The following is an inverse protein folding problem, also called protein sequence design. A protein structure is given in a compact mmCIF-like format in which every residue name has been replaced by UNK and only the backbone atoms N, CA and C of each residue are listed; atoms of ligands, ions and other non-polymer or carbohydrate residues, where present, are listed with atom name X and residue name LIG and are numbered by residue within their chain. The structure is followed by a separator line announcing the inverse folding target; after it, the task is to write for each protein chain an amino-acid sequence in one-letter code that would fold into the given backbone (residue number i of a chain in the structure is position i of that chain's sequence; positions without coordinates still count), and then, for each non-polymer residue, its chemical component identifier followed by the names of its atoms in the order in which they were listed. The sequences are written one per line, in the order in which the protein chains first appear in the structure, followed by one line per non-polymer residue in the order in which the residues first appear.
data_IF_650165607999
#
_entry.id   IF_650165607999
#
_cell.length_a   1.000
_cell.length_b   1.000
_cell.length_c   1.000
_cell.angle_alpha   90.00
_cell.angle_beta   90.00
_cell.angle_gamma   90.00
#
_symmetry.space_group_name_H-M   'P 1'
#
loop_
_entity.id
_entity.type
_entity.pdbx_description
1 polymer ?
#
# COMPACT_ATOMS: atom_id res chain seq x y z
N UNK A 1 11.27 -1.23 0.75
CA UNK A 1 10.08 -1.25 -0.29
C UNK A 1 8.83 -0.07 0.41
N UNK A 2 8.59 -0.28 1.68
CA UNK A 2 7.33 0.14 2.19
C UNK A 2 7.57 2.06 2.45
N UNK A 3 8.98 2.25 2.76
CA UNK A 3 9.32 3.31 2.67
C UNK A 3 8.93 4.33 1.09
N UNK A 4 9.06 3.35 0.44
CA UNK A 4 8.89 4.07 -1.30
C UNK A 4 7.28 4.46 -1.25
N UNK A 5 6.20 3.82 -0.58
CA UNK A 5 4.67 4.06 -0.76
C UNK A 5 4.37 5.18 -0.27
N UNK A 6 5.04 5.25 1.43
CA UNK A 6 5.31 6.42 2.15
C UNK A 6 5.33 7.83 1.95
N UNK A 7 6.73 7.92 1.25
CA UNK A 7 7.16 8.77 -0.22
C UNK A 7 6.12 8.98 -0.94
N UNK A 8 5.38 8.19 -1.84
CA UNK A 8 4.65 8.09 -2.58
C UNK A 8 3.61 9.22 -2.28
N UNK A 9 2.80 8.83 -1.67
CA UNK A 9 1.87 9.01 -0.92
C UNK A 9 1.76 10.55 -0.28
N UNK A 10 3.09 10.84 0.15
CA UNK A 10 3.71 12.38 0.92
C UNK A 10 4.14 13.23 -0.10
N UNK A 11 4.52 12.46 -1.47
CA UNK A 11 4.53 13.63 -2.76
C UNK A 11 3.06 14.03 -3.04
N UNK A 12 2.01 13.15 -3.15
CA UNK A 12 0.66 13.42 -3.63
C UNK A 12 0.02 14.56 -2.67
N UNK A 13 0.23 14.31 -1.16
CA UNK A 13 0.02 15.27 -0.66
C UNK A 13 0.47 16.45 -1.00
N UNK A 14 1.73 16.18 -0.13
CA UNK A 14 2.59 17.77 -0.93
C UNK A 14 2.42 18.84 -2.44
N UNK A 15 2.25 18.26 -3.19
CA UNK A 15 2.84 18.40 -4.80
C UNK A 15 1.09 18.84 -5.25
N UNK A 16 -0.13 17.57 -4.96
CA UNK A 16 -1.43 17.24 -5.20
C UNK A 16 -1.11 15.77 -6.43
N UNK A 17 -2.16 16.03 -7.17
CA UNK A 17 -2.64 14.90 -7.54
C UNK A 17 -1.16 15.06 -9.33
N UNK A 18 -0.20 13.63 -9.52
CA UNK A 18 0.70 13.66 -10.25
C UNK A 18 0.19 12.89 -11.50
N UNK A 19 0.37 12.00 -11.96
CA UNK A 19 -0.13 11.30 -12.83
C UNK A 19 -0.40 9.87 -12.64
N UNK A 20 -1.27 8.98 -13.64
CA UNK A 20 -1.51 7.40 -14.10
C UNK A 20 -0.12 6.54 -13.70
N UNK A 21 0.79 6.83 -14.24
CA UNK A 21 2.27 5.93 -14.18
C UNK A 21 2.54 6.25 -12.89
N UNK A 22 2.66 7.11 -11.87
CA UNK A 22 3.28 7.43 -10.92
C UNK A 22 2.15 6.74 -10.21
N UNK A 23 0.93 6.39 -10.32
CA UNK A 23 0.27 5.85 -8.59
C UNK A 23 0.16 3.97 -9.40
N UNK A 24 0.26 3.72 -10.52
CA UNK A 24 0.11 2.22 -11.18
C UNK A 24 1.43 1.75 -10.66
N UNK A 25 2.89 2.68 -10.54
CA UNK A 25 4.18 2.26 -9.70
C UNK A 25 4.04 2.21 -8.22
N UNK A 26 3.23 2.92 -7.31
CA UNK A 26 2.88 2.76 -6.28
C UNK A 26 1.71 1.42 -5.73
N UNK A 27 0.89 1.15 -6.62
CA UNK A 27 0.04 0.23 -6.24
C UNK A 27 1.06 -1.09 -7.00
N UNK A 28 2.00 -1.33 -8.17
CA UNK A 28 2.85 -2.65 -8.26
C UNK A 28 3.86 -2.70 -7.21
N UNK A 29 3.92 -1.36 -6.27
CA UNK A 29 5.04 -2.18 -5.25
C UNK A 29 4.33 -2.47 -4.24
N UNK A 30 2.64 -1.93 -3.89
CA UNK A 30 2.21 -1.98 -3.00
C UNK A 30 2.16 -4.13 -2.91
N UNK A 31 1.03 -4.17 -4.12
CA UNK A 31 1.55 -5.98 -4.33
C UNK A 31 2.84 -6.63 -3.98
N UNK A 32 3.76 -6.17 -4.84
CA UNK A 32 5.12 -6.65 -4.55
C UNK A 32 5.33 -6.75 -2.81
N UNK A 33 4.73 -5.88 -1.76
CA UNK A 33 5.36 -5.70 -0.68
C UNK A 33 4.35 -6.97 -0.05
N UNK A 34 2.83 -6.82 -0.44
CA UNK A 34 2.40 -7.73 0.41
C UNK A 34 2.90 -9.32 -0.01
N UNK A 35 3.15 -9.96 -1.49
CA UNK A 35 3.98 -11.00 -2.08
C UNK A 35 4.93 -11.07 -1.23
N UNK A 36 6.40 -10.51 -0.76
CA UNK A 36 7.39 -10.79 0.35
C UNK A 36 6.68 -10.89 1.83
N UNK A 37 5.77 -10.03 2.35
CA UNK A 37 5.27 -9.82 3.89
C UNK A 37 4.94 -11.93 3.52
N UNK A 38 3.76 -12.03 3.04
CA UNK A 38 3.42 -13.40 2.85
C UNK A 38 4.73 -14.72 3.39
N UNK A 39 5.73 -14.38 2.41
CA UNK A 39 7.10 -15.17 3.18
C UNK A 39 7.66 -15.18 4.36
N UNK A 40 7.59 -13.81 5.48
CA UNK A 40 8.11 -13.85 6.20
C UNK A 40 7.24 -14.21 7.62
N UNK A 41 8.22 -14.31 8.86
CA UNK A 41 7.23 -14.74 9.95
C UNK A 41 6.26 -13.70 10.71
N UNK A 42 5.22 -14.33 11.88
CA UNK A 42 3.68 -13.52 11.80
C UNK A 42 4.63 -12.26 12.52
N UNK A 43 5.77 -12.44 13.36
CA UNK A 43 6.03 -10.79 14.20
C UNK A 43 6.29 -9.67 12.63
N UNK A 44 7.20 -10.20 12.13
CA UNK A 44 7.39 -8.91 11.00
C UNK A 44 6.08 -8.93 9.88
N UNK A 45 5.18 -9.77 9.84
CA UNK A 45 3.93 -9.52 8.97
C UNK A 45 3.20 -8.47 10.22
N UNK A 46 2.76 -8.46 11.46
CA UNK A 46 2.13 -7.63 12.20
C UNK A 46 2.52 -6.47 12.25
N UNK A 47 3.98 -5.71 11.97
CA UNK A 47 5.18 -5.26 12.46
C UNK A 47 4.92 -4.34 10.67
N UNK A 48 4.46 -4.96 9.58
CA UNK A 48 4.77 -4.27 8.47
C UNK A 48 2.86 -4.10 8.11
N UNK A 49 1.98 -4.72 8.59
CA UNK A 49 0.81 -4.72 7.99
C UNK A 49 -0.18 -3.34 8.88
N UNK A 50 0.73 -3.24 9.91
CA UNK A 50 0.42 -1.51 10.46
C UNK A 50 0.49 -0.37 9.80
N UNK A 51 1.96 -0.63 8.97
CA UNK A 51 2.02 0.55 8.45
C UNK A 51 1.75 0.16 6.72
N UNK A 52 1.50 -0.80 6.54
CA UNK A 52 0.49 -0.58 4.85
C UNK A 52 -0.87 0.02 5.33
N UNK A 53 -1.41 -0.54 6.46
CA UNK A 53 -3.06 0.10 7.05
C UNK A 53 -2.69 1.96 6.96
N UNK A 54 -1.38 2.31 6.91
CA UNK A 54 -1.12 3.61 7.83
C UNK A 54 -0.97 4.37 6.14
N UNK A 55 -0.04 3.71 5.57
CA UNK A 55 -0.27 4.34 3.40
C UNK A 55 -2.01 3.48 3.29
N UNK A 56 -2.35 2.40 3.19
CA UNK A 56 -4.16 2.84 2.50
C UNK A 56 -4.58 3.95 2.99
N UNK A 57 -4.84 4.18 4.80
CA UNK A 57 -5.82 5.86 5.44
C UNK A 57 -4.78 7.16 4.60
N UNK A 58 -3.81 6.70 4.23
CA UNK A 58 -3.23 8.26 3.84
C UNK A 58 -3.31 8.59 2.84
N UNK A 59 -3.85 7.43 1.63
CA UNK A 59 -4.24 7.43 0.26
C UNK A 59 -5.92 7.72 -0.21
N UNK A 60 -6.17 7.78 1.42
CA UNK A 60 -7.80 8.33 0.95
C UNK A 60 -8.28 9.59 -0.04
N UNK A 61 -9.19 9.29 -0.99
CA UNK A 61 -9.29 10.43 -2.26
C UNK A 61 -7.84 11.13 -3.08
N UNK A 62 -7.17 10.14 -2.98
CA UNK A 62 -5.64 9.93 -3.77
C UNK A 62 -6.06 9.47 -5.18
N UNK A 63 -5.58 10.02 -6.18
CA UNK A 63 -5.71 9.71 -7.92
C UNK A 63 -6.09 8.45 -8.35
N UNK A 64 -6.79 8.62 -9.62
CA UNK A 64 -7.00 7.50 -10.50
C UNK A 64 -7.27 6.11 -9.78
N UNK A 65 -7.96 6.14 -8.74
CA UNK A 65 -8.59 4.41 -7.95
C UNK A 65 -7.50 4.29 -7.30
N UNK A 66 -5.89 4.53 -6.86
CA UNK A 66 -5.03 4.36 -6.18
C UNK A 66 -5.74 3.80 -5.36
N UNK A 67 -6.51 4.97 -4.45
CA UNK A 67 -6.34 4.38 -2.93
C UNK A 67 -7.42 2.97 -2.92
N UNK A 68 -7.90 2.85 -4.02
CA UNK A 68 -9.49 1.57 -4.09
C UNK A 68 -8.19 0.22 -4.28
N UNK A 69 -7.71 0.52 -5.40
CA UNK A 69 -6.86 -1.06 -5.63
C UNK A 69 -5.98 -1.00 -4.62
N UNK A 70 -5.19 -0.07 -3.68
CA UNK A 70 -4.14 -0.76 -2.45
C UNK A 70 -5.35 -0.96 -1.09
N UNK A 71 -6.41 -0.81 -1.17
CA UNK A 71 -7.17 -1.00 0.03
C UNK A 71 -7.47 -2.51 -0.43
N UNK A 72 -8.60 -2.61 -1.74
CA UNK A 72 -9.06 -4.29 -2.11
C UNK A 72 -7.42 -4.97 -2.00
N UNK A 73 -6.19 -4.92 -1.88
CA UNK A 73 -5.06 -5.91 -2.18
C UNK A 73 -4.70 -5.71 -0.78
N UNK A 74 -4.99 -4.62 0.33
CA UNK A 74 -4.75 -5.21 1.50
C UNK A 74 -5.43 -6.31 1.97
N UNK A 75 -7.14 -6.06 2.18
CA UNK A 75 -8.15 -6.71 2.20
C UNK A 75 -8.00 -8.02 2.01
N UNK A 76 -7.68 -8.09 0.73
CA UNK A 76 -7.53 -9.75 0.31
C UNK A 76 -6.50 -10.36 0.92
N UNK A 77 -4.95 -9.22 1.25
CA UNK A 77 -4.15 -9.83 2.21
C UNK A 77 -4.60 -10.32 3.76
N UNK A 78 -5.29 -9.29 4.45
CA UNK A 78 -6.13 -10.14 5.44
C UNK A 78 -7.11 -11.18 5.57
N UNK A 79 -8.03 -11.07 4.45
CA UNK A 79 -8.88 -12.18 4.55
C UNK A 79 -7.96 -13.51 4.05
N UNK A 80 -6.92 -13.80 3.82
CA UNK A 80 -5.87 -14.92 3.72
C UNK A 80 -5.45 -14.96 4.95
N UNK A 81 -4.67 -14.26 6.00
CA UNK A 81 -4.37 -14.55 7.33
C UNK A 81 -5.05 -15.22 8.38
N UNK A 82 -6.58 -14.66 8.01
CA UNK A 82 -7.69 -15.30 8.95
C UNK A 82 -8.37 -17.13 9.09
N UNK A 83 -7.84 -17.28 7.73
CA UNK A 83 -8.18 -18.49 7.20
C UNK A 83 -7.24 -20.05 7.59
#
# INVERSE_FOLDING_TARGET
MIHYLETGNRFTLDFGDIDEPFYMSLESMFARIIAELKKRPEKTRTAYHLRLKEVVVAATGMGWGYYDAISMLLEEYEGEQDG
#
